data_IF_294164947965
#
_entry.id   IF_294164947965
#
_cell.length_a   1.000
_cell.length_b   1.000
_cell.length_c   1.000
_cell.angle_alpha   90.00
_cell.angle_beta   90.00
_cell.angle_gamma   90.00
#
_symmetry.space_group_name_H-M   'P 1'
#
loop_
_entity.id
_entity.type
_entity.pdbx_description
1 polymer ?
#
# COMPACT_ATOMS: atom_id res chain seq x y z
N UNK A 1 2.48 -6.62 16.63
CA UNK A 1 2.48 -5.90 18.12
C UNK A 1 3.89 -5.13 19.08
N UNK A 2 4.90 -6.58 18.70
CA UNK A 2 5.68 -6.62 19.04
C UNK A 2 6.61 -5.18 18.73
N UNK A 3 6.76 -4.75 17.84
CA UNK A 3 7.37 -3.75 17.43
C UNK A 3 7.09 -2.46 17.82
N UNK A 4 6.07 -2.04 17.83
CA UNK A 4 5.11 -0.95 18.43
C UNK A 4 5.30 -1.08 20.42
N UNK A 5 5.04 -2.30 20.94
CA UNK A 5 5.48 -2.43 22.37
C UNK A 5 7.06 -2.28 22.60
N UNK A 6 7.69 -2.45 21.99
CA UNK A 6 9.70 -2.90 22.53
C UNK A 6 10.01 -1.66 21.90
N UNK A 7 9.34 -0.79 21.09
CA UNK A 7 10.05 0.11 20.05
C UNK A 7 11.09 -0.07 19.43
N UNK A 8 11.09 -1.17 18.65
CA UNK A 8 12.26 -1.96 18.05
C UNK A 8 13.04 -0.74 16.75
N UNK A 9 13.82 -1.14 16.45
CA UNK A 9 14.55 0.14 15.13
C UNK A 9 13.66 -1.11 13.87
N UNK A 10 13.55 0.57 13.25
CA UNK A 10 13.35 -0.34 11.89
C UNK A 10 14.51 -0.04 10.76
N UNK A 11 14.48 -1.00 10.31
CA UNK A 11 15.60 -0.88 9.03
C UNK A 11 15.12 -1.91 7.97
N UNK A 12 15.80 -1.95 7.17
CA UNK A 12 15.21 -3.22 5.89
C UNK A 12 15.27 -4.49 6.01
N UNK A 13 16.38 -4.95 7.45
CA UNK A 13 16.62 -6.17 7.85
C UNK A 13 15.34 -6.49 9.22
N UNK A 14 14.70 -5.54 9.43
CA UNK A 14 13.61 -5.53 10.53
C UNK A 14 12.71 -4.64 9.99
N UNK A 15 12.21 -4.84 8.98
CA UNK A 15 11.28 -3.66 8.35
C UNK A 15 10.08 -3.93 9.32
N UNK A 16 9.09 -2.68 8.87
CA UNK A 16 7.63 -2.83 9.35
C UNK A 16 6.30 -4.12 8.91
N UNK A 17 5.55 -4.18 9.21
CA UNK A 17 4.41 -4.71 8.61
C UNK A 17 3.88 -4.02 7.08
N UNK A 18 4.02 -4.53 5.90
CA UNK A 18 3.54 -3.89 4.68
C UNK A 18 2.33 -4.33 4.13
N UNK A 19 1.43 -4.50 3.63
CA UNK A 19 0.59 -4.85 2.82
C UNK A 19 0.07 -3.75 1.65
N UNK A 20 -0.11 -4.55 0.14
CA UNK A 20 -0.40 -3.74 -0.99
C UNK A 20 -1.45 -3.57 -0.95
N UNK A 21 -2.71 -2.67 -1.16
CA UNK A 21 -3.92 -3.01 -1.46
C UNK A 21 -4.24 -2.63 -2.79
N UNK A 22 -5.53 -3.09 -3.02
CA UNK A 22 -5.84 -3.15 -4.67
C UNK A 22 -7.65 -1.97 -4.13
N UNK A 23 -7.32 -1.42 -5.12
CA UNK A 23 -8.44 -0.42 -5.32
C UNK A 23 -9.81 -1.83 -6.13
N UNK A 24 -11.23 -1.72 -5.75
CA UNK A 24 -11.98 -2.43 -6.81
C UNK A 24 -12.21 -2.54 -7.72
N UNK A 25 -11.74 -0.86 -8.89
CA UNK A 25 -12.17 -0.86 -9.74
C UNK A 25 -10.47 -0.40 -10.60
N UNK A 26 -9.45 -0.80 -9.67
CA UNK A 26 -8.28 -0.25 -10.76
C UNK A 26 -7.32 -1.48 -9.97
N UNK A 27 -7.24 -2.79 -11.04
CA UNK A 27 -6.64 -3.91 -10.81
C UNK A 27 -4.93 -3.46 -10.52
N UNK A 28 -4.53 -4.15 -9.82
CA UNK A 28 -3.07 -4.26 -9.01
C UNK A 28 -2.45 -5.03 -10.32
N UNK A 29 -0.82 -4.82 -10.77
CA UNK A 29 -0.62 -6.49 -11.86
C UNK A 29 0.50 -6.95 -10.65
N UNK A 30 1.59 -7.27 -11.29
CA UNK A 30 2.54 -8.09 -10.58
C UNK A 30 3.08 -7.96 -9.52
N UNK A 31 3.46 -5.94 -9.52
CA UNK A 31 4.24 -5.55 -8.87
C UNK A 31 3.50 -4.72 -7.85
N UNK A 32 2.23 -5.13 -7.61
CA UNK A 32 1.31 -3.95 -6.79
C UNK A 32 0.95 -3.24 -7.53
N UNK A 33 0.81 -2.57 -8.63
CA UNK A 33 0.84 -1.12 -9.32
C UNK A 33 -0.84 -1.32 -9.99
N UNK A 34 -1.41 -0.31 -10.05
CA UNK A 34 -2.52 -0.41 -11.29
C UNK A 34 -1.88 1.31 -11.90
N UNK A 35 -2.44 1.36 -13.19
CA UNK A 35 -1.94 2.30 -14.03
C UNK A 35 -3.04 3.73 -13.14
N UNK A 36 -1.81 4.95 -13.57
CA UNK A 36 -2.30 5.82 -12.99
C UNK A 36 -3.97 6.86 -13.61
N UNK A 37 -3.80 6.39 -14.66
CA UNK A 37 -4.94 7.06 -15.32
C UNK A 37 -6.31 6.56 -14.74
N UNK A 38 -6.31 5.11 -14.51
CA UNK A 38 -7.51 4.33 -14.04
C UNK A 38 -7.58 5.16 -12.60
N UNK A 39 -6.50 5.31 -11.67
CA UNK A 39 -6.17 5.46 -10.10
C UNK A 39 -7.37 7.12 -10.39
N UNK A 40 -6.35 7.98 -10.89
CA UNK A 40 -7.05 9.49 -10.57
C UNK A 40 -8.78 9.11 -11.49
N UNK A 41 -9.38 8.30 -12.37
CA UNK A 41 -10.37 8.16 -12.91
C UNK A 41 -11.35 8.00 -11.38
N UNK A 42 -10.79 6.73 -10.89
CA UNK A 42 -11.58 6.49 -9.27
C UNK A 42 -11.36 7.65 -8.13
N UNK A 43 -9.93 8.14 -8.12
CA UNK A 43 -10.17 9.57 -7.04
C UNK A 43 -11.37 10.33 -7.68
N UNK A 44 -11.18 10.87 -8.83
CA UNK A 44 -12.46 11.68 -9.28
C UNK A 44 -13.96 11.89 -8.96
N UNK A 45 -14.29 10.57 -8.43
CA UNK A 45 -16.13 10.01 -8.38
C UNK A 45 -16.17 10.21 -6.95
N UNK A 46 -15.31 10.96 -6.09
CA UNK A 46 -15.22 11.06 -4.68
C UNK A 46 -14.96 12.65 -4.13
N UNK A 47 -14.69 13.26 -5.44
CA UNK A 47 -13.96 14.96 -5.40
C UNK A 47 -15.67 15.52 -5.74
#
# INVERSE_FOLDING_TARGET
>A
MSQIRETQKLTRENPPKHTVLEMKNCKIDRGGYCPYSKFMAELKKFN
#
